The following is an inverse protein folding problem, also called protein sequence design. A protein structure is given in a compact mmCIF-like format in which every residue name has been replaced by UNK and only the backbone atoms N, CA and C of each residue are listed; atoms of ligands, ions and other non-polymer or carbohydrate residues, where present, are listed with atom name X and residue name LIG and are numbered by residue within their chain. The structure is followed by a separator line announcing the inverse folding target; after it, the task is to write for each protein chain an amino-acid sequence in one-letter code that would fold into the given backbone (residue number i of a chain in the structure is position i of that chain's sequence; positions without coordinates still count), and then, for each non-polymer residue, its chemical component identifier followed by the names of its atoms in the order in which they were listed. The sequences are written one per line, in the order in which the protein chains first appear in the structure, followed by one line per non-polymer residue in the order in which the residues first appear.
data_IF_158046034142
#
_entry.id   IF_158046034142
#
_cell.length_a   1.000
_cell.length_b   1.000
_cell.length_c   1.000
_cell.angle_alpha   90.00
_cell.angle_beta   90.00
_cell.angle_gamma   90.00
#
_symmetry.space_group_name_H-M   'P 1'
#
loop_
_entity.id
_entity.type
_entity.pdbx_description
1 polymer ?
#
# COMPACT_ATOMS: atom_id res chain seq x y z
N UNK A 1 64.11 11.82 -24.76
CA UNK A 1 62.94 10.86 -24.22
C UNK A 1 61.61 11.06 -24.43
N UNK A 2 60.23 10.70 -25.12
CA UNK A 2 59.22 10.88 -24.41
C UNK A 2 58.19 11.04 -23.83
N UNK A 3 57.50 11.64 -23.08
CA UNK A 3 55.94 10.99 -23.09
C UNK A 3 55.08 12.45 -22.88
N UNK A 4 53.99 12.74 -23.39
CA UNK A 4 53.06 13.58 -23.04
C UNK A 4 52.04 13.08 -22.17
N UNK A 5 50.96 13.52 -21.68
CA UNK A 5 49.33 13.39 -21.06
C UNK A 5 49.59 12.93 -19.36
N UNK A 6 48.66 13.97 -19.31
CA UNK A 6 47.15 14.38 -19.90
C UNK A 6 46.24 14.94 -18.75
N UNK A 7 45.66 16.07 -19.14
CA UNK A 7 44.52 17.31 -18.68
C UNK A 7 44.03 16.45 -18.21
N UNK A 8 43.80 16.48 -16.78
CA UNK A 8 42.42 15.57 -15.93
C UNK A 8 41.27 16.56 -16.31
N UNK A 9 40.50 15.92 -17.23
CA UNK A 9 38.84 16.35 -17.47
C UNK A 9 38.21 15.91 -16.14
N UNK A 10 37.55 17.09 -15.38
CA UNK A 10 36.53 17.07 -15.01
C UNK A 10 35.09 16.35 -15.03
N UNK A 11 35.37 15.42 -15.44
CA UNK A 11 33.93 14.76 -15.90
C UNK A 11 32.88 14.40 -14.57
N UNK A 12 31.71 15.86 -14.92
CA UNK A 12 31.02 16.11 -13.74
C UNK A 12 29.80 15.34 -14.67
N UNK A 13 29.71 14.23 -13.62
CA UNK A 13 28.74 12.85 -13.62
C UNK A 13 27.21 13.22 -13.46
N UNK A 14 26.38 14.12 -14.96
CA UNK A 14 25.32 14.34 -15.38
C UNK A 14 24.38 13.25 -14.53
N UNK A 15 24.13 12.97 -13.73
CA UNK A 15 23.28 12.05 -12.86
C UNK A 15 21.59 12.60 -12.93
N UNK A 16 21.32 11.09 -14.30
CA UNK A 16 19.87 11.05 -14.76
C UNK A 16 18.89 10.74 -13.26
N UNK A 17 18.61 11.48 -12.77
CA UNK A 17 17.60 10.95 -11.82
C UNK A 17 16.24 10.81 -12.47
N UNK A 18 16.26 9.35 -12.67
CA UNK A 18 14.60 8.50 -13.29
C UNK A 18 14.03 9.20 -12.24
N UNK A 19 13.14 9.91 -12.64
CA UNK A 19 11.70 9.73 -12.08
C UNK A 19 11.56 8.93 -11.21
N UNK A 20 10.77 9.32 -10.28
CA UNK A 20 10.11 8.12 -9.45
C UNK A 20 8.15 8.08 -10.09
N UNK A 21 8.22 7.66 -11.11
CA UNK A 21 6.97 7.06 -11.78
C UNK A 21 6.30 6.17 -10.54
N UNK A 22 4.52 6.92 -9.95
CA UNK A 22 4.10 6.24 -9.58
C UNK A 22 3.56 4.81 -10.00
N UNK A 23 3.65 3.52 -9.19
CA UNK A 23 3.11 2.20 -9.56
C UNK A 23 2.15 2.31 -8.89
N UNK A 24 1.56 2.49 -10.48
CA UNK A 24 -0.20 2.61 -10.73
C UNK A 24 0.03 0.61 -11.02
N UNK A 25 -0.80 0.16 -10.15
CA UNK A 25 -0.92 -1.72 -10.46
C UNK A 25 -2.44 -1.61 -10.67
N UNK A 26 -2.96 -2.00 -11.95
CA UNK A 26 -4.27 -2.43 -11.90
C UNK A 26 -4.48 -3.97 -12.26
N UNK A 27 -5.19 -4.80 -11.90
CA UNK A 27 -5.46 -6.03 -12.33
C UNK A 27 -6.12 -6.68 -11.08
N UNK A 28 -6.88 -8.18 -11.54
CA UNK A 28 -7.28 -9.09 -9.93
C UNK A 28 -6.66 -9.10 -8.89
N UNK A 29 -7.33 -8.63 -7.84
CA UNK A 29 -6.90 -9.13 -6.56
C UNK A 29 -7.11 -10.31 -5.91
N UNK A 30 -6.42 -10.24 -4.87
CA UNK A 30 -6.22 -11.15 -3.97
C UNK A 30 -5.99 -10.80 -2.34
N UNK A 31 -7.44 -10.93 -1.55
CA UNK A 31 -7.08 -10.02 -0.49
C UNK A 31 -6.25 -11.07 0.44
N UNK A 32 -5.30 -10.35 1.28
CA UNK A 32 -4.53 -11.13 2.36
C UNK A 32 -4.79 -10.97 3.41
N UNK A 33 -5.21 -10.00 3.85
CA UNK A 33 -5.79 -9.57 5.35
C UNK A 33 -6.74 -8.13 5.47
N UNK A 34 -6.87 -7.06 6.34
CA UNK A 34 -7.49 -5.98 6.44
C UNK A 34 -6.85 -4.83 5.78
N UNK A 35 -5.57 -4.75 6.12
CA UNK A 35 -5.14 -3.95 4.70
C UNK A 35 -4.33 -3.93 3.92
N UNK A 36 -3.99 -5.46 3.76
CA UNK A 36 -2.61 -5.71 2.74
C UNK A 36 -3.45 -7.19 1.23
N UNK A 37 -3.34 -6.96 0.28
CA UNK A 37 -3.88 -7.06 -1.01
C UNK A 37 -2.78 -7.32 -2.20
N UNK A 38 -3.04 -8.86 -2.65
CA UNK A 38 -2.12 -8.66 -3.68
C UNK A 38 -2.83 -8.17 -5.06
N UNK A 39 -2.40 -7.35 -5.97
CA UNK A 39 -2.99 -7.67 -6.99
C UNK A 39 -2.02 -7.42 -8.06
N UNK A 40 -2.61 -8.15 -9.56
CA UNK A 40 -1.82 -8.89 -10.61
C UNK A 40 -0.34 -9.20 -10.05
N UNK A 41 -0.05 -9.88 -9.23
CA UNK A 41 1.37 -10.28 -8.02
C UNK A 41 1.59 -8.89 -7.84
N UNK A 42 1.16 -7.68 -7.52
CA UNK A 42 2.16 -7.25 -6.55
C UNK A 42 1.81 -6.81 -5.02
N UNK A 43 1.88 -6.98 -4.01
CA UNK A 43 2.02 -7.03 -3.00
C UNK A 43 1.44 -5.23 -2.29
N UNK A 44 0.24 -5.21 -2.17
CA UNK A 44 0.09 -3.70 -1.81
C UNK A 44 -0.69 -3.69 -0.52
N UNK A 45 -0.10 -2.39 0.01
CA UNK A 45 -1.00 -2.37 1.62
C UNK A 45 -1.56 -1.10 1.21
N UNK A 46 -3.22 -0.73 1.91
CA UNK A 46 -3.81 0.44 1.87
C UNK A 46 -2.88 1.36 2.95
N UNK A 47 -2.87 2.45 2.38
CA UNK A 47 -2.39 3.95 2.77
C UNK A 47 -3.24 4.33 3.78
N UNK A 48 -2.56 4.67 5.11
CA UNK A 48 -3.37 5.74 6.05
C UNK A 48 -4.67 5.29 6.60
N UNK A 49 -4.64 3.74 7.01
CA UNK A 49 -5.18 3.02 7.75
C UNK A 49 -4.68 1.65 8.24
N UNK A 50 -4.90 1.33 9.67
CA UNK A 50 -4.62 0.29 9.79
C UNK A 50 -5.84 -0.92 10.46
N UNK A 51 -5.84 -1.81 9.69
CA UNK A 51 -6.65 -2.84 10.29
C UNK A 51 -6.49 -4.01 11.29
N UNK A 52 -6.87 -4.54 11.88
CA UNK A 52 -6.78 -5.77 12.39
C UNK A 52 -5.45 -6.89 12.39
N UNK A 53 -4.71 -7.40 12.52
CA UNK A 53 -3.99 -8.35 11.98
C UNK A 53 -4.50 -9.72 11.76
N UNK A 54 -4.37 -10.64 10.82
CA UNK A 54 -5.44 -11.82 10.20
C UNK A 54 -5.46 -12.46 11.97
N UNK A 55 -4.50 -12.57 12.55
CA UNK A 55 -4.61 -14.07 14.11
C UNK A 55 -5.18 -13.03 15.26
N UNK A 56 -4.84 -11.72 14.75
CA UNK A 56 -5.80 -11.04 15.96
C UNK A 56 -7.51 -11.01 16.35
N UNK A 57 -7.30 -11.52 17.85
CA UNK A 57 -8.57 -11.46 18.45
C UNK A 57 -8.93 -10.16 19.04
N UNK A 58 -9.70 -9.23 18.93
CA UNK A 58 -10.53 -8.49 19.88
C UNK A 58 -11.16 -8.39 21.28
N UNK A 59 -11.08 -8.13 22.16
CA UNK A 59 -12.12 -8.07 23.43
C UNK A 59 -13.19 -7.52 23.31
N UNK A 60 -14.13 -8.17 23.21
CA UNK A 60 -15.81 -7.37 23.83
C UNK A 60 -16.42 -7.56 25.33
N UNK A 61 -17.31 -6.75 25.91
CA UNK A 61 -17.85 -7.19 27.37
C UNK A 61 -18.52 -8.25 27.29
N UNK A 62 -18.88 -9.48 25.82
CA UNK A 62 -19.13 -10.54 26.39
C UNK A 62 -18.28 -11.73 25.36
N UNK A 63 -17.23 -11.55 25.54
CA UNK A 63 -16.35 -12.44 25.05
C UNK A 63 -15.07 -11.80 23.96
N UNK A 64 -14.04 -12.91 23.45
CA UNK A 64 -13.32 -12.31 22.48
C UNK A 64 -13.94 -12.91 20.92
N UNK A 65 -13.76 -11.76 20.14
CA UNK A 65 -14.04 -11.85 18.57
C UNK A 65 -13.35 -12.13 17.71
N UNK A 66 -13.30 -12.42 16.85
CA UNK A 66 -11.62 -12.71 15.74
C UNK A 66 -11.98 -11.92 14.43
N UNK A 67 -11.56 -10.24 15.56
CA UNK A 67 -11.45 -9.19 14.37
C UNK A 67 -10.57 -8.91 13.05
N UNK A 68 -9.70 -9.76 13.66
CA UNK A 68 -8.65 -10.33 11.93
C UNK A 68 -9.20 -10.76 10.41
N UNK A 69 -10.05 -11.62 10.94
CA UNK A 69 -10.55 -12.54 10.09
C UNK A 69 -11.71 -11.49 9.55
N UNK A 70 -12.44 -10.85 10.33
CA UNK A 70 -13.72 -9.83 9.98
C UNK A 70 -12.84 -8.67 9.01
N UNK A 71 -12.58 -7.91 9.33
CA UNK A 71 -11.79 -6.91 8.63
C UNK A 71 -12.06 -7.35 7.30
N UNK A 72 -10.01 -8.74 7.01
CA UNK A 72 -10.22 -9.32 6.00
C UNK A 72 -11.48 -9.76 5.24
N UNK A 73 -12.66 -10.00 5.55
CA UNK A 73 -14.36 -10.05 5.20
C UNK A 73 -14.54 -9.38 4.61
N UNK A 74 -14.30 -8.00 5.14
CA UNK A 74 -14.72 -6.85 5.27
C UNK A 74 -14.36 -6.59 3.75
N UNK A 75 -12.67 -6.36 3.89
CA UNK A 75 -12.25 -6.09 2.61
C UNK A 75 -12.86 -6.81 1.60
N UNK A 76 -12.65 -8.66 1.48
CA UNK A 76 -13.12 -9.01 0.80
C UNK A 76 -14.46 -8.78 -0.10
N UNK A 77 -15.48 -8.22 0.51
CA UNK A 77 -16.99 -7.91 0.09
C UNK A 77 -16.69 -6.97 -0.67
N UNK A 78 -15.95 -5.39 -0.14
CA UNK A 78 -15.72 -4.13 -0.73
C UNK A 78 -14.90 -5.06 -2.06
N UNK A 79 -14.18 -5.37 -2.36
CA UNK A 79 -13.64 -5.97 -3.52
C UNK A 79 -14.21 -6.61 -4.67
N UNK A 80 -15.12 -6.00 -5.63
CA UNK A 80 -16.21 -6.30 -6.71
C UNK A 80 -15.68 -6.21 -7.79
N UNK A 81 -14.29 -6.32 -7.90
CA UNK A 81 -13.44 -6.12 -9.60
C UNK A 81 -12.30 -6.27 -9.59
N UNK A 82 -11.98 -6.04 -10.62
CA UNK A 82 -9.87 -5.83 -10.83
C UNK A 82 -9.86 -4.00 -10.15
N UNK A 83 -9.18 -4.15 -9.17
CA UNK A 83 -8.52 -3.00 -8.73
C UNK A 83 -7.55 -2.00 -9.50
N UNK A 84 -7.23 -0.28 -9.36
CA UNK A 84 -6.80 0.54 -10.04
C UNK A 84 -6.15 0.29 -8.29
N UNK A 85 -4.92 0.55 -8.23
CA UNK A 85 -4.17 0.72 -6.97
C UNK A 85 -3.26 2.08 -7.44
N UNK A 86 -2.97 3.64 -6.75
CA UNK A 86 -2.03 4.41 -7.15
C UNK A 86 -1.46 4.90 -5.83
N UNK A 87 0.20 4.50 -6.28
CA UNK A 87 0.94 4.83 -4.83
C UNK A 87 2.82 4.78 -5.67
N UNK A 88 3.34 5.04 -4.99
CA UNK A 88 4.72 5.45 -5.24
C UNK A 88 5.79 5.09 -4.39
N UNK A 89 5.53 4.92 -2.93
CA UNK A 89 6.24 4.70 -2.26
C UNK A 89 6.36 2.75 -1.52
N UNK A 90 6.98 2.39 -1.16
CA UNK A 90 7.29 0.85 -0.79
C UNK A 90 7.44 0.95 0.61
N UNK A 91 7.08 0.09 1.03
CA UNK A 91 7.18 0.19 2.87
C UNK A 91 8.57 -1.27 2.89
N UNK A 92 9.58 -1.08 4.20
CA UNK A 92 10.32 -1.56 4.38
C UNK A 92 10.15 -3.43 4.12
N UNK A 93 9.35 -4.08 4.12
CA UNK A 93 8.29 -5.78 3.76
C UNK A 93 8.56 -5.81 1.81
N UNK A 94 8.67 -4.78 1.47
CA UNK A 94 8.25 -4.74 -0.50
C UNK A 94 7.08 -4.40 -0.57
N UNK A 95 6.52 -3.91 0.17
CA UNK A 95 4.69 -3.23 -0.44
C UNK A 95 4.87 -1.97 -0.83
N UNK A 96 3.99 -2.22 -1.77
CA UNK A 96 3.61 -0.68 -2.22
C UNK A 96 2.50 -0.06 -1.55
N UNK A 97 2.74 0.81 -0.99
CA UNK A 97 1.79 2.00 -0.46
C UNK A 97 0.80 2.72 -1.57
N UNK A 98 -0.41 2.08 -1.50
CA UNK A 98 -1.14 2.40 -2.63
C UNK A 98 -2.70 3.37 -1.70
N UNK A 99 -3.31 4.19 -2.61
CA UNK A 99 -5.01 4.06 -2.36
C UNK A 99 -5.23 3.22 -3.49
N UNK A 100 -6.20 2.34 -3.19
CA UNK A 100 -7.11 1.38 -4.41
C UNK A 100 -8.43 1.54 -4.60
N UNK A 101 -9.18 1.09 -5.52
CA UNK A 101 -10.91 1.33 -5.94
C UNK A 101 -10.81 0.11 -6.65
N UNK A 102 -11.98 -0.43 -6.39
CA UNK A 102 -13.05 -1.35 -7.45
C UNK A 102 -13.64 -0.90 -8.30
N UNK A 103 -13.72 0.26 -8.16
CA UNK A 103 -15.06 1.14 -9.34
C UNK A 103 -16.39 1.74 -8.49
N UNK A 104 -16.07 1.21 -6.69
CA UNK A 104 -17.11 1.96 -5.95
C UNK A 104 -16.65 2.89 -5.11
N UNK A 105 -15.32 3.46 -5.33
CA UNK A 105 -14.57 4.31 -4.65
C UNK A 105 -13.45 3.96 -3.30
N UNK A 106 -12.77 4.67 -3.11
CA UNK A 106 -11.18 4.01 -2.38
C UNK A 106 -11.91 3.02 -0.76
N UNK A 107 -10.93 1.87 -0.98
CA UNK A 107 -11.12 0.96 -0.48
C UNK A 107 -10.49 1.44 1.22
N UNK A 108 -9.67 2.01 1.09
CA UNK A 108 -9.02 2.13 3.04
C UNK A 108 -10.28 3.18 3.41
N UNK A 109 -10.91 3.83 2.74
CA UNK A 109 -12.26 4.66 3.42
C UNK A 109 -13.39 4.37 3.76
N UNK A 110 -13.92 3.54 2.60
CA UNK A 110 -14.59 1.91 3.19
C UNK A 110 -14.49 0.97 4.25
N UNK A 111 -13.13 1.27 3.71
CA UNK A 111 -13.16 0.00 5.20
C UNK A 111 -13.08 0.91 6.78
N UNK A 112 -12.59 2.11 6.94
CA UNK A 112 -12.74 2.52 8.06
C UNK A 112 -14.46 3.05 7.69
N UNK A 113 -14.75 3.54 7.25
CA UNK A 113 -16.47 3.69 7.19
C UNK A 113 -17.31 2.50 7.85
N UNK A 114 -16.80 1.30 7.00
CA UNK A 114 -17.52 0.09 7.97
C UNK A 114 -16.60 -0.14 9.35
N UNK A 115 -15.70 0.50 10.23
CA UNK A 115 -15.55 -0.12 11.44
C UNK A 115 -14.61 -0.92 11.17
N UNK A 116 -14.12 -1.26 10.09
CA UNK A 116 -12.70 -2.53 9.88
C UNK A 116 -11.45 -2.28 9.87
N UNK A 117 -10.89 -1.11 9.56
CA UNK A 117 -9.82 -0.22 10.14
C UNK A 117 -9.54 1.10 10.85
N UNK A 118 -8.64 1.21 11.77
CA UNK A 118 -8.75 2.60 12.39
C UNK A 118 -8.46 3.59 10.95
N UNK A 119 -8.49 4.68 10.83
CA UNK A 119 -7.65 6.09 10.19
C UNK A 119 -6.11 5.96 11.01
N UNK A 120 -5.33 5.83 10.06
CA UNK A 120 -4.15 5.40 10.27
C UNK A 120 -3.80 7.07 10.79
N UNK A 121 -4.09 8.29 11.40
CA UNK A 121 -3.41 9.66 11.93
C UNK A 121 -2.38 9.51 11.66
N UNK A 122 -1.82 9.22 12.55
CA UNK A 122 -0.34 9.28 12.64
C UNK A 122 0.80 9.68 11.52
N UNK A 123 -0.26 9.03 10.43
CA UNK A 123 0.98 8.92 9.57
C UNK A 123 0.68 9.18 7.91
N UNK A 124 -0.58 9.59 8.24
CA UNK A 124 -1.34 9.96 7.20
C UNK A 124 -2.89 10.66 7.32
N UNK A 125 -3.03 12.00 6.43
CA UNK A 125 -4.54 12.98 6.59
C UNK A 125 -5.53 12.75 5.14
N UNK A 126 -5.07 11.23 5.05
CA UNK A 126 -5.97 10.93 3.61
C UNK A 126 -7.43 11.11 3.77
N UNK A 127 -7.64 10.33 4.72
CA UNK A 127 -9.27 9.91 5.66
C UNK A 127 -9.46 10.75 6.95
N UNK A 128 -9.41 12.15 6.74
CA UNK A 128 -9.24 13.07 8.35
C UNK A 128 -9.70 14.49 7.59
#
# INVERSE_FOLDING_TARGET
MLRICSRGVLILGLALGAGAAGADVRGAARVIDGDTLNVAGTNVRLIGIDAPEMAQTCELPQGEWPCGVWARDVLEELVQGPLTCVGSETDRYGRLLARCDAGQGDLGARMVEAGAATAYRRYSRVYV
#
